data_IF_574592571871
#
_entry.id   IF_574592571871
#
_cell.length_a   1.000
_cell.length_b   1.000
_cell.length_c   1.000
_cell.angle_alpha   90.00
_cell.angle_beta   90.00
_cell.angle_gamma   90.00
#
_symmetry.space_group_name_H-M   'P 1'
#
loop_
_entity.id
_entity.type
_entity.pdbx_description
1 polymer ?
#
# COMPACT_ATOMS: atom_id res chain seq x y z
N UNK A 1 21.30 -3.66 -4.22
CA UNK A 1 21.42 -4.24 -2.87
C UNK A 1 20.48 -3.41 -1.95
N UNK A 2 19.37 -3.44 -1.37
CA UNK A 2 18.29 -3.02 -0.48
C UNK A 2 19.48 -1.99 0.90
N UNK A 3 19.53 -0.93 0.87
CA UNK A 3 20.16 -0.43 2.24
C UNK A 3 19.34 -0.79 3.29
N UNK A 4 20.14 -0.68 4.73
CA UNK A 4 19.37 -1.66 6.46
C UNK A 4 18.48 -0.22 5.79
N UNK A 5 17.08 -0.57 6.58
CA UNK A 5 15.88 0.27 7.28
C UNK A 5 16.46 0.87 8.03
N UNK A 6 15.80 2.48 8.69
CA UNK A 6 15.92 2.88 10.05
C UNK A 6 14.62 2.70 10.82
N UNK A 7 15.29 2.05 11.88
CA UNK A 7 14.18 1.67 12.77
C UNK A 7 13.44 3.10 13.20
N UNK A 8 11.96 3.53 13.18
CA UNK A 8 11.61 4.33 13.68
C UNK A 8 10.32 4.29 14.56
N UNK A 9 10.32 4.33 15.65
CA UNK A 9 9.24 3.29 16.95
C UNK A 9 9.18 1.83 16.61
N UNK A 10 9.90 1.41 16.36
CA UNK A 10 10.02 -0.31 16.10
C UNK A 10 9.27 -0.52 14.74
N UNK A 11 9.13 0.24 13.67
CA UNK A 11 8.99 0.27 12.47
C UNK A 11 9.90 0.71 11.52
N UNK A 12 10.44 -0.36 10.68
CA UNK A 12 11.98 -0.35 9.34
C UNK A 12 10.92 0.46 8.49
N UNK A 13 11.85 1.35 8.45
CA UNK A 13 11.58 2.48 6.93
C UNK A 13 12.36 2.00 5.87
N UNK A 14 12.45 1.79 4.96
CA UNK A 14 13.69 1.56 3.88
C UNK A 14 14.07 3.44 3.09
N UNK A 15 15.08 3.34 3.24
CA UNK A 15 16.24 4.23 2.82
C UNK A 15 16.24 4.48 1.02
N UNK A 16 15.08 4.50 0.71
CA UNK A 16 15.33 4.49 -0.61
C UNK A 16 14.90 6.00 -1.31
N UNK A 17 14.90 6.46 -2.22
CA UNK A 17 15.05 7.68 -3.14
C UNK A 17 13.17 7.05 -4.01
N UNK A 18 12.26 8.36 -4.76
CA UNK A 18 10.78 7.99 -5.14
C UNK A 18 11.30 6.85 -6.37
N UNK A 19 12.31 7.15 -7.52
CA UNK A 19 12.69 6.36 -8.08
C UNK A 19 13.38 4.95 -8.22
N UNK A 20 14.49 5.07 -6.61
CA UNK A 20 14.43 3.69 -6.35
C UNK A 20 13.41 2.90 -5.80
N UNK A 21 11.85 3.53 -5.37
CA UNK A 21 11.03 2.54 -4.95
C UNK A 21 10.12 2.05 -5.76
N UNK A 22 9.87 3.23 -7.15
CA UNK A 22 9.30 2.40 -8.20
C UNK A 22 10.02 1.25 -8.90
N UNK A 23 11.69 1.25 -9.11
CA UNK A 23 12.25 0.35 -9.14
C UNK A 23 11.93 -1.04 -8.37
N UNK A 24 11.82 -0.92 -7.50
CA UNK A 24 12.01 -1.93 -5.81
C UNK A 24 10.28 -2.90 -6.37
N UNK A 25 9.43 -1.63 -6.49
CA UNK A 25 8.14 -2.03 -6.95
C UNK A 25 7.69 -2.80 -7.53
N UNK A 26 8.38 -2.86 -9.10
CA UNK A 26 8.67 -3.74 -10.01
C UNK A 26 9.04 -4.52 -10.13
N UNK A 27 10.56 -4.85 -9.46
CA UNK A 27 10.95 -6.04 -9.11
C UNK A 27 10.48 -7.38 -7.83
N UNK A 28 9.30 -6.74 -7.10
CA UNK A 28 8.40 -7.38 -6.47
C UNK A 28 7.40 -7.89 -7.32
N UNK A 29 6.82 -7.03 -8.59
CA UNK A 29 5.82 -7.51 -9.08
C UNK A 29 6.50 -8.95 -10.05
N UNK A 30 8.07 -8.08 -10.13
CA UNK A 30 8.96 -9.27 -11.08
C UNK A 30 9.05 -10.86 -10.45
N UNK A 31 9.55 -10.82 -9.18
CA UNK A 31 9.30 -11.86 -8.21
C UNK A 31 8.01 -12.80 -8.20
N UNK A 32 6.48 -11.95 -8.29
CA UNK A 32 5.60 -12.84 -7.93
C UNK A 32 5.48 -13.90 -8.79
N UNK A 33 5.93 -14.00 -10.42
CA UNK A 33 5.92 -14.69 -11.29
C UNK A 33 6.83 -16.17 -10.74
N UNK A 34 7.56 -15.96 -9.68
CA UNK A 34 8.73 -17.23 -9.14
C UNK A 34 8.43 -17.86 -8.24
N UNK A 35 7.28 -17.37 -7.18
CA UNK A 35 6.71 -17.96 -5.48
C UNK A 35 5.00 -17.46 -5.80
N UNK A 36 4.23 -16.92 -6.36
CA UNK A 36 2.97 -16.60 -6.24
C UNK A 36 2.63 -15.87 -5.09
N UNK A 37 3.74 -15.32 -4.27
CA UNK A 37 3.85 -14.51 -3.27
C UNK A 37 2.95 -12.96 -3.07
N UNK A 38 1.76 -13.16 -2.61
CA UNK A 38 1.48 -10.76 -2.51
C UNK A 38 2.32 -10.67 -1.59
N UNK A 39 2.58 -9.13 -2.35
CA UNK A 39 3.78 -8.51 -2.05
C UNK A 39 2.84 -7.43 -1.17
N UNK A 40 3.14 -6.85 0.08
CA UNK A 40 2.75 -5.39 0.71
C UNK A 40 4.08 -4.31 0.62
N UNK A 41 3.43 -3.25 -0.09
CA UNK A 41 4.50 -1.98 0.10
C UNK A 41 3.10 -0.77 0.45
N UNK A 42 4.39 -0.02 1.95
CA UNK A 42 3.27 0.70 2.88
C UNK A 42 4.01 1.96 2.46
N UNK A 43 3.41 3.32 2.47
CA UNK A 43 3.98 4.85 2.88
C UNK A 43 3.69 4.97 3.91
N UNK A 44 4.73 4.89 5.08
CA UNK A 44 4.11 5.06 6.24
C UNK A 44 4.10 6.56 6.63
N UNK A 45 3.50 7.09 7.35
CA UNK A 45 3.45 8.76 7.90
C UNK A 45 3.28 8.53 9.49
N UNK A 46 3.00 9.66 10.00
CA UNK A 46 3.20 10.00 11.49
C UNK A 46 1.78 9.03 11.95
N UNK A 47 0.76 9.34 11.00
CA UNK A 47 -0.65 8.72 11.89
C UNK A 47 -0.52 6.99 11.76
N UNK A 48 -0.08 6.64 11.03
CA UNK A 48 0.50 4.78 10.79
C UNK A 48 0.76 5.20 12.22
N UNK A 49 2.55 5.80 12.87
CA UNK A 49 3.21 5.32 14.03
C UNK A 49 1.92 5.62 14.98
N UNK A 50 1.92 6.75 14.76
CA UNK A 50 0.52 7.08 16.36
C UNK A 50 -0.24 5.88 16.55
N UNK A 51 -1.08 5.43 15.30
CA UNK A 51 -1.95 3.93 15.49
C UNK A 51 -1.65 2.75 15.66
N UNK A 52 0.66 2.37 16.16
CA UNK A 52 1.02 1.56 16.28
C UNK A 52 1.21 1.59 18.29
N UNK A 53 1.23 3.10 18.35
CA UNK A 53 1.51 3.19 19.64
C UNK A 53 0.80 3.32 20.94
N UNK A 54 0.31 2.85 21.99
CA UNK A 54 -0.35 3.15 22.58
C UNK A 54 -0.03 4.11 23.93
N UNK A 55 -0.47 4.97 24.10
CA UNK A 55 -0.86 6.53 25.21
C UNK A 55 -1.25 5.93 26.03
N UNK A 56 -1.56 4.81 26.50
CA UNK A 56 -1.97 4.55 27.54
C UNK A 56 -1.32 2.25 27.76
N UNK A 57 0.04 2.39 27.97
CA UNK A 57 0.74 1.43 27.88
C UNK A 57 0.21 -0.31 28.29
N UNK A 58 -1.17 -0.43 27.89
CA UNK A 58 -1.96 -1.27 28.01
C UNK A 58 -2.51 -1.79 26.89
N UNK A 59 -2.95 -0.90 26.17
CA UNK A 59 -3.52 -1.33 24.48
C UNK A 59 -3.07 -0.65 23.85
N UNK A 60 -2.37 -0.73 22.30
CA UNK A 60 -2.59 -0.50 21.22
C UNK A 60 -3.89 -0.11 20.60
N UNK A 61 -3.96 0.82 20.09
CA UNK A 61 -5.49 0.76 18.80
C UNK A 61 -5.53 -0.09 18.26
N UNK A 62 -4.39 -0.60 17.39
CA UNK A 62 -4.38 -1.74 16.72
C UNK A 62 -3.01 -2.76 16.39
N UNK A 63 -2.98 -3.57 17.74
CA UNK A 63 -1.14 -4.54 17.67
C UNK A 63 -1.42 -4.87 16.61
N UNK A 64 -1.65 -5.10 15.79
CA UNK A 64 -1.60 -6.20 14.87
C UNK A 64 -0.65 -5.40 13.38
N UNK A 65 -1.24 -3.85 13.49
CA UNK A 65 -0.58 -3.12 12.62
C UNK A 65 0.86 -3.10 12.49
N UNK A 66 1.94 -2.88 13.87
CA UNK A 66 3.02 -2.82 14.07
C UNK A 66 3.81 -4.09 13.31
N UNK A 67 3.16 -5.24 14.26
CA UNK A 67 3.29 -6.62 13.08
C UNK A 67 3.00 -6.61 11.62
N UNK A 68 2.34 -6.27 11.11
CA UNK A 68 2.36 -6.21 9.38
C UNK A 68 3.33 -4.87 8.88
N UNK A 69 3.57 -4.05 9.50
CA UNK A 69 4.53 -2.75 8.99
C UNK A 69 5.53 -3.73 9.27
N UNK A 70 6.27 -4.37 9.99
CA UNK A 70 7.39 -5.45 9.81
C UNK A 70 8.09 -6.30 9.24
N UNK A 71 6.35 -6.64 8.79
CA UNK A 71 6.30 -7.97 7.51
C UNK A 71 6.02 -7.36 5.90
N UNK A 72 5.69 -6.25 6.44
CA UNK A 72 5.98 -5.36 4.88
C UNK A 72 7.13 -5.63 4.05
N UNK A 73 6.96 -5.92 2.78
CA UNK A 73 7.98 -6.51 1.97
C UNK A 73 9.10 -4.95 1.59
N UNK A 74 7.92 -3.49 1.31
CA UNK A 74 8.79 -2.29 1.45
C UNK A 74 8.04 -1.73 2.42
N UNK A 75 8.76 -0.62 2.49
CA UNK A 75 8.00 0.62 3.74
C UNK A 75 9.00 1.99 3.59
N UNK A 76 8.14 3.02 2.94
CA UNK A 76 8.30 4.20 2.58
C UNK A 76 8.26 5.03 3.57
N UNK A 77 9.07 6.13 3.75
CA UNK A 77 8.27 7.74 4.81
C UNK A 77 7.61 8.55 3.93
N UNK A 78 6.35 8.61 4.44
CA UNK A 78 5.05 9.49 3.92
C UNK A 78 5.35 10.58 4.83
N UNK A 79 5.88 11.47 4.63
CA UNK A 79 6.12 12.67 5.64
C UNK A 79 7.20 13.43 5.88
N UNK A 80 7.58 14.50 5.69
CA UNK A 80 8.83 15.19 6.79
C UNK A 80 9.09 14.90 8.19
N UNK A 81 7.73 14.68 8.87
CA UNK A 81 8.29 14.02 10.08
C UNK A 81 9.38 13.01 10.67
N UNK A 82 8.49 11.97 9.05
CA UNK A 82 9.37 10.96 9.46
C UNK A 82 11.09 11.54 8.86
N UNK A 83 11.36 11.84 8.30
CA UNK A 83 12.33 12.63 7.43
C UNK A 83 13.02 13.02 8.18
N UNK A 84 12.83 14.02 8.80
CA UNK A 84 13.50 14.65 10.26
C UNK A 84 13.60 13.75 11.39
N UNK A 85 12.81 12.87 11.89
CA UNK A 85 13.21 12.12 12.45
C UNK A 85 14.26 11.30 12.34
N UNK A 86 14.67 10.77 11.37
CA UNK A 86 15.57 9.92 10.98
C UNK A 86 17.01 10.69 10.69
N UNK A 87 17.42 11.92 10.81
CA UNK A 87 18.41 12.50 10.84
C UNK A 87 18.90 12.88 12.42
N UNK A 88 17.77 12.20 13.48
CA UNK A 88 18.77 12.44 14.58
C UNK A 88 18.62 10.93 15.16
N UNK A 89 18.01 10.06 14.12
CA UNK A 89 18.34 8.58 14.56
C UNK A 89 19.58 7.80 14.04
N UNK A 90 20.08 8.18 12.92
CA UNK A 90 21.39 7.62 12.42
C UNK A 90 21.25 7.59 10.78
N UNK A 91 21.34 6.80 9.71
CA UNK A 91 21.72 7.30 8.28
C UNK A 91 20.30 7.81 7.67
N UNK A 92 20.32 9.09 7.39
CA UNK A 92 19.04 9.91 7.10
C UNK A 92 18.35 9.31 5.95
N UNK A 93 17.24 9.36 6.10
CA UNK A 93 16.15 9.18 4.87
C UNK A 93 16.11 10.18 3.52
N UNK A 94 16.62 9.87 2.35
CA UNK A 94 16.83 10.55 1.56
C UNK A 94 16.08 11.43 0.80
N UNK A 95 14.77 11.28 0.76
CA UNK A 95 13.83 12.21 0.84
C UNK A 95 12.42 11.55 1.32
N UNK A 96 11.18 12.00 1.31
CA UNK A 96 10.11 11.92 1.24
C UNK A 96 9.22 11.22 0.02
N UNK A 97 8.97 10.02 0.13
CA UNK A 97 8.01 8.80 -1.09
C UNK A 97 7.03 8.66 -0.20
N UNK A 98 5.62 9.93 -0.65
CA UNK A 98 4.29 9.32 -0.56
C UNK A 98 3.48 8.67 -1.55
N UNK A 99 2.57 8.21 -0.93
CA UNK A 99 1.83 7.38 -1.87
C UNK A 99 1.12 8.33 -3.10
N UNK A 100 1.01 9.77 -2.52
CA UNK A 100 -0.04 10.74 -3.88
C UNK A 100 1.03 10.92 -5.07
N UNK A 101 1.93 10.64 -5.24
CA UNK A 101 3.47 11.19 -5.64
C UNK A 101 3.81 9.74 -6.00
N UNK A 102 3.69 8.58 -5.30
CA UNK A 102 4.14 7.65 -5.77
C UNK A 102 3.57 6.75 -6.69
N UNK A 103 1.71 7.01 -6.83
CA UNK A 103 0.70 6.44 -7.50
C UNK A 103 1.16 6.84 -9.22
N UNK A 104 1.81 8.04 -9.39
CA UNK A 104 1.31 8.38 -10.74
C UNK A 104 2.65 7.87 -11.83
N UNK A 105 3.47 7.95 -10.69
CA UNK A 105 5.05 7.01 -11.25
C UNK A 105 5.03 5.55 -11.82
N UNK A 106 3.94 5.47 -10.68
CA UNK A 106 3.62 3.62 -11.19
C UNK A 106 2.94 3.53 -12.37
N UNK A 107 1.96 4.60 -12.15
CA UNK A 107 1.06 4.54 -13.81
C UNK A 107 2.31 4.49 -14.83
N UNK A 108 2.65 5.55 -14.80
CA UNK A 108 3.67 5.61 -16.28
C UNK A 108 4.88 4.85 -16.41
N UNK A 109 5.41 3.99 -15.08
CA UNK A 109 6.01 3.13 -15.66
C UNK A 109 5.33 1.80 -15.94
N UNK A 110 3.77 1.62 -15.25
CA UNK A 110 2.96 0.38 -15.90
C UNK A 110 2.72 0.24 -17.34
N UNK A 111 2.51 1.68 -17.71
CA UNK A 111 1.90 2.05 -19.11
C UNK A 111 3.27 1.34 -19.86
N UNK A 112 4.45 1.95 -19.72
CA UNK A 112 5.55 1.54 -20.53
C UNK A 112 5.85 -0.20 -20.56
N UNK A 113 5.65 -0.80 -19.29
CA UNK A 113 5.92 -1.87 -19.08
C UNK A 113 4.90 -3.28 -20.15
N UNK A 114 3.42 -2.61 -19.94
CA UNK A 114 2.43 -3.26 -20.26
C UNK A 114 1.37 -3.81 -19.12
N UNK A 115 2.39 -3.39 -17.70
CA UNK A 115 1.46 -4.09 -16.79
C UNK A 115 0.10 -3.26 -16.08
N UNK A 116 -0.76 -3.67 -15.67
CA UNK A 116 -2.21 -3.48 -15.49
C UNK A 116 -2.00 -3.03 -13.66
N UNK A 117 -3.19 -2.46 -13.99
CA UNK A 117 -3.21 -1.78 -12.54
C UNK A 117 -5.04 -1.85 -11.91
N UNK A 118 -5.11 -2.48 -10.98
CA UNK A 118 -6.62 -2.67 -10.35
C UNK A 118 -6.26 -1.57 -8.85
N UNK A 119 -7.57 -0.91 -8.67
CA UNK A 119 -7.90 0.52 -7.97
C UNK A 119 -9.14 0.11 -7.21
N UNK A 120 -8.64 -0.01 -5.44
CA UNK A 120 -9.43 -0.23 -4.94
C UNK A 120 -10.15 0.69 -3.61
N UNK A 121 -10.96 0.71 -3.15
CA UNK A 121 -11.37 1.73 -2.22
C UNK A 121 -11.88 3.40 -2.48
N UNK A 122 -11.14 4.14 -1.75
CA UNK A 122 -12.20 5.60 -1.77
C UNK A 122 -13.70 5.79 -1.87
N UNK A 123 -13.80 6.72 -1.78
CA UNK A 123 -15.56 7.11 -1.71
C UNK A 123 -16.16 6.90 -3.01
N UNK A 124 -17.28 6.32 -3.23
CA UNK A 124 -17.93 5.58 -4.16
C UNK A 124 -17.71 6.64 -5.35
N UNK A 125 -17.32 5.90 -6.50
CA UNK A 125 -17.43 6.70 -7.86
C UNK A 125 -15.54 7.17 -7.26
N UNK A 126 -14.81 7.22 -6.31
CA UNK A 126 -13.21 8.13 -6.55
C UNK A 126 -12.28 6.98 -7.34
N UNK A 127 -12.56 5.62 -7.15
CA UNK A 127 -11.64 4.80 -7.61
C UNK A 127 -11.90 5.38 -9.05
N UNK A 128 -13.27 5.19 -9.63
CA UNK A 128 -13.79 5.15 -11.24
C UNK A 128 -12.83 6.37 -11.81
N UNK A 129 -13.08 7.60 -11.24
CA UNK A 129 -12.41 8.61 -11.57
C UNK A 129 -11.06 8.71 -11.21
N UNK A 130 -10.22 8.08 -10.58
CA UNK A 130 -9.03 7.49 -10.78
C UNK A 130 -8.19 7.37 -11.90
N UNK A 131 -9.26 6.32 -12.07
CA UNK A 131 -8.43 5.21 -13.43
C UNK A 131 -8.28 5.93 -14.68
N UNK A 132 -9.95 7.02 -14.86
CA UNK A 132 -9.61 7.80 -15.79
C UNK A 132 -8.89 8.68 -16.05
N UNK A 133 -8.45 9.65 -15.22
CA UNK A 133 -7.25 10.37 -15.06
C UNK A 133 -5.82 9.76 -15.43
N UNK A 134 -6.11 8.25 -14.47
CA UNK A 134 -4.55 7.72 -14.77
C UNK A 134 -4.28 7.15 -16.09
N UNK A 135 -5.29 7.01 -16.75
CA UNK A 135 -5.28 6.25 -18.39
C UNK A 135 -5.33 7.85 -19.22
N UNK A 136 -5.58 8.61 -18.62
CA UNK A 136 -5.30 9.99 -19.86
C UNK A 136 -3.83 10.24 -19.42
N UNK A 137 -3.25 10.62 -18.45
CA UNK A 137 -1.83 10.91 -18.29
C UNK A 137 -1.00 10.15 -18.78
N UNK A 138 -1.16 8.39 -18.76
CA UNK A 138 -0.44 7.44 -19.32
C UNK A 138 -1.07 6.70 -20.23
N UNK A 139 -0.96 6.94 -21.65
CA UNK A 139 -1.09 6.21 -22.91
C UNK A 139 -0.77 4.65 -23.19
N UNK A 140 -1.39 3.75 -22.77
CA UNK A 140 -1.41 2.50 -23.28
C UNK A 140 -0.92 1.78 -21.70
N UNK A 141 -1.32 2.53 -20.25
CA UNK A 141 -1.60 2.09 -19.20
C UNK A 141 -3.40 1.47 -19.46
N UNK A 142 -3.25 0.26 -18.66
CA UNK A 142 -4.07 -0.68 -18.67
C UNK A 142 -4.78 -0.95 -17.15
N UNK A 143 -6.30 -0.27 -16.97
CA UNK A 143 -6.54 -0.42 -15.79
C UNK A 143 -7.18 -1.56 -16.07
N UNK A 144 -7.32 -2.75 -15.32
CA UNK A 144 -7.51 -3.64 -15.10
C UNK A 144 -9.00 -3.55 -14.23
N UNK A 145 -9.15 -3.35 -13.62
CA UNK A 145 -10.85 -2.66 -12.96
C UNK A 145 -10.63 -1.96 -11.55
N UNK A 146 -11.85 -1.54 -11.08
CA UNK A 146 -11.38 -0.74 -10.17
C UNK A 146 -13.05 -0.87 -9.09
N UNK A 147 -13.01 -0.82 -7.79
CA UNK A 147 -13.96 -0.99 -6.88
C UNK A 147 -13.96 -0.10 -5.67
N UNK A 148 -14.73 0.35 -5.37
CA UNK A 148 -15.05 1.36 -3.88
C UNK A 148 -15.83 0.45 -3.07
N UNK A 149 -15.60 -0.71 -2.40
CA UNK A 149 -16.47 -1.12 -1.22
C UNK A 149 -16.34 -0.59 -0.06
N UNK A 150 -17.08 -0.89 0.87
CA UNK A 150 -17.02 -0.91 2.46
C UNK A 150 -16.40 -1.64 3.24
N UNK A 151 -15.25 -1.89 3.56
CA UNK A 151 -14.54 -3.01 4.37
C UNK A 151 -15.03 -2.84 5.73
N UNK A 152 -15.02 -3.48 6.21
CA UNK A 152 -15.34 -4.17 7.95
C UNK A 152 -13.90 -3.84 8.67
N UNK A 153 -13.45 -2.88 9.31
CA UNK A 153 -13.06 -3.75 10.28
C UNK A 153 -13.29 -3.29 11.98
N UNK A 154 -12.73 -4.35 12.88
CA UNK A 154 -13.27 -4.04 14.27
C UNK A 154 -13.62 -3.44 14.94
N UNK A 155 -15.01 -3.28 15.42
CA UNK A 155 -15.40 -2.12 16.17
C UNK A 155 -16.06 -1.07 15.10
N UNK A 156 -16.25 -1.29 13.65
CA UNK A 156 -16.83 -0.68 13.24
C UNK A 156 -18.38 -1.44 12.63
N UNK A 157 -19.19 -0.65 12.91
CA UNK A 157 -20.85 -0.87 12.57
C UNK A 157 -20.80 -1.57 11.05
N UNK A 158 -21.28 -2.80 10.47
CA UNK A 158 -21.79 -3.04 8.82
C UNK A 158 -22.88 -1.86 8.74
N UNK A 159 -22.91 -1.42 7.50
CA UNK A 159 -24.04 -1.39 6.95
C UNK A 159 -24.54 -2.04 5.85
N UNK A 160 -26.04 -1.90 5.49
CA UNK A 160 -26.53 -3.02 4.95
C UNK A 160 -26.50 -3.38 3.97
N UNK A 161 -25.30 -2.31 2.97
CA UNK A 161 -24.64 -2.82 2.12
C UNK A 161 -22.87 -3.45 2.06
N UNK A 162 -23.07 -4.45 3.10
CA UNK A 162 -22.04 -4.69 2.96
C UNK A 162 -21.45 -6.06 2.70
N UNK A 163 -20.53 -5.63 1.84
CA UNK A 163 -20.07 -7.12 1.10
C UNK A 163 -18.71 -7.77 1.76
N UNK A 164 -18.90 -9.04 1.88
CA UNK A 164 -17.54 -9.78 2.61
C UNK A 164 -16.64 -9.45 1.39
N UNK A 165 -15.38 -10.36 2.22
CA UNK A 165 -14.03 -9.79 1.27
C UNK A 165 -13.90 -10.88 -0.22
N UNK A 166 -14.51 -12.13 0.53
CA UNK A 166 -14.81 -13.03 -0.50
C UNK A 166 -15.02 -12.50 -1.74
N UNK A 167 -16.12 -11.23 -2.62
CA UNK A 167 -16.69 -11.02 -3.03
C UNK A 167 -15.62 -10.13 -3.81
N UNK A 168 -15.11 -9.10 -2.78
CA UNK A 168 -13.92 -8.26 -3.39
C UNK A 168 -12.67 -8.88 -4.51
N UNK A 169 -12.20 -9.77 -3.48
CA UNK A 169 -10.55 -11.03 -3.50
C UNK A 169 -10.93 -11.39 -4.87
N UNK A 170 -12.75 -12.05 -5.10
CA UNK A 170 -12.81 -12.71 -6.08
C UNK A 170 -12.74 -11.57 -7.87
N UNK A 171 -13.03 -10.71 -7.48
CA UNK A 171 -12.54 -9.35 -8.82
C UNK A 171 -11.58 -9.14 -8.57
N UNK A 172 -10.98 -8.95 -7.85
CA UNK A 172 -9.33 -8.79 -7.93
C UNK A 172 -8.63 -9.72 -8.61
N UNK A 173 -9.06 -11.32 -8.15
CA UNK A 173 -8.29 -12.14 -8.99
C UNK A 173 -8.77 -12.17 -10.13
N UNK A 174 -9.77 -12.11 -10.41
CA UNK A 174 -10.99 -12.13 -12.08
C UNK A 174 -9.55 -10.82 -12.83
N UNK A 175 -9.68 -9.96 -12.46
CA UNK A 175 -9.03 -9.00 -13.28
C UNK A 175 -7.92 -9.15 -13.92
N UNK A 176 -6.77 -10.24 -12.94
CA UNK A 176 -5.75 -10.61 -13.43
C UNK A 176 -4.72 -9.18 -13.54
N UNK A 177 -4.85 -7.89 -12.42
CA UNK A 177 -4.06 -7.28 -12.55
C UNK A 177 -2.03 -7.69 -11.94
N UNK A 178 -1.71 -6.51 -12.85
CA UNK A 178 -0.16 -6.74 -12.03
C UNK A 178 0.15 -6.35 -10.54
N UNK A 179 -0.70 -5.13 -10.06
CA UNK A 179 -0.58 -3.98 -9.55
C UNK A 179 -1.98 -3.68 -8.65
N UNK A 180 -2.73 -4.06 -7.44
CA UNK A 180 -2.94 -3.64 -6.38
C UNK A 180 -2.82 -2.47 -5.76
N UNK A 181 -3.77 -1.10 -6.03
CA UNK A 181 -3.65 -0.12 -5.49
C UNK A 181 -4.82 0.08 -3.90
N UNK A 182 -4.61 -0.10 -2.90
CA UNK A 182 -5.53 0.21 -2.13
C UNK A 182 -5.85 1.06 -1.45
N UNK A 183 -6.59 1.81 -1.52
CA UNK A 183 -7.10 3.29 -0.75
C UNK A 183 -8.34 3.69 0.42
N UNK A 184 -8.40 2.37 1.32
CA UNK A 184 -9.24 2.38 2.43
C UNK A 184 -8.98 3.38 3.77
N UNK A 185 -7.70 3.79 3.37
CA UNK A 185 -7.05 4.55 4.74
C UNK A 185 -6.36 3.49 5.67
N UNK A 186 -5.09 4.37 6.39
CA UNK A 186 -4.85 3.62 7.85
C UNK A 186 -6.05 3.37 8.92
N UNK A 187 -5.73 2.21 9.51
CA UNK A 187 -4.88 0.98 9.00
C UNK A 187 -5.74 0.24 8.70
N UNK A 188 -6.56 0.66 7.85
CA UNK A 188 -8.03 -0.47 7.19
C UNK A 188 -7.38 -1.20 6.26
N UNK A 189 -6.30 -0.87 5.79
CA UNK A 189 -6.06 -1.08 3.96
C UNK A 189 -5.05 -2.24 4.59
N UNK A 190 -3.97 -1.85 5.45
CA UNK A 190 -3.07 -2.70 5.97
C UNK A 190 -3.65 -4.42 6.32
N UNK A 191 -4.58 -4.17 7.53
CA UNK A 191 -5.35 -4.88 8.04
C UNK A 191 -6.11 -6.12 7.02
N UNK A 192 -6.71 -4.96 5.88
CA UNK A 192 -7.41 -6.21 5.30
C UNK A 192 -6.67 -6.53 4.28
N UNK A 193 -5.40 -6.21 3.65
CA UNK A 193 -4.88 -6.99 2.84
C UNK A 193 -4.24 -8.11 3.42
N UNK A 194 -3.42 -7.85 4.84
CA UNK A 194 -2.81 -9.08 5.46
C UNK A 194 -4.12 -10.06 5.88
N UNK A 195 -5.47 -9.59 6.06
CA UNK A 195 -6.20 -10.96 6.01
C UNK A 195 -6.53 -11.35 4.82
N UNK A 196 -6.37 -11.12 4.16
CA UNK A 196 -6.60 -11.94 2.35
C UNK A 196 -5.48 -12.06 1.52
N UNK A 197 -4.02 -11.81 2.24
CA UNK A 197 -3.08 -12.14 1.60
C UNK A 197 -3.13 -13.42 0.88
N UNK A 198 -3.11 -14.54 1.52
CA UNK A 198 -3.33 -15.81 1.01
C UNK A 198 -4.47 -15.88 -0.32
N UNK A 199 -5.21 -15.30 -0.13
CA UNK A 199 -6.29 -15.49 -0.82
C UNK A 199 -6.24 -14.45 -2.35
N UNK A 200 -5.78 -13.39 -2.10
CA UNK A 200 -5.30 -12.79 -2.98
C UNK A 200 -4.18 -13.25 -4.69
N UNK A 201 -4.61 -13.46 -5.76
CA UNK A 201 -3.48 -13.74 -6.93
C UNK A 201 -2.81 -12.82 -7.49
N UNK A 202 -2.56 -11.56 -7.11
CA UNK A 202 -2.04 -9.96 -7.31
C UNK A 202 -0.48 -10.14 -6.70
N UNK A 203 0.83 -9.54 -7.61
CA UNK A 203 1.76 -9.68 -7.20
C UNK A 203 2.00 -8.82 -5.62
#
# INVERSE_FOLDING_TARGET
MKSEPIIILGVPIDRLTMDQTVEQIFHLVDCYAHDGRPRLVCTVNADFLANTLSWNLRKSSHPELQKILRRADLTTADGMPLVWASRLLGPALSERVTGADLVPRIASKAAGKGRSIYLLGGNPGAAEKAAGILEQANPGLKIAGWDSPFVHTRGTKLPESYEDDSGIVGRINESRADILLIAFGNPKQEIWFERNRDRLKVP
#
